data_IF_091026523722
#
_entry.id   IF_091026523722
#
_cell.length_a   1.000
_cell.length_b   1.000
_cell.length_c   1.000
_cell.angle_alpha   90.00
_cell.angle_beta   90.00
_cell.angle_gamma   90.00
#
_symmetry.space_group_name_H-M   'P 1'
#
loop_
_entity.id
_entity.type
_entity.pdbx_description
1 polymer ?
#
# COMPACT_ATOMS: atom_id res chain seq x y z
N UNK A 1 24.42 29.80 15.53
CA UNK A 1 23.45 30.04 14.29
C UNK A 1 23.47 29.09 13.34
N UNK A 2 23.45 27.83 13.81
CA UNK A 2 23.40 26.18 12.61
C UNK A 2 22.29 25.10 13.57
N UNK A 3 21.25 25.66 13.84
CA UNK A 3 20.23 24.51 14.48
C UNK A 3 18.99 25.28 13.72
N UNK A 4 18.82 25.72 13.04
CA UNK A 4 17.29 26.10 12.29
C UNK A 4 17.56 25.48 10.63
N UNK A 5 18.53 24.83 10.11
CA UNK A 5 18.80 23.78 9.17
C UNK A 5 18.39 22.80 9.74
N UNK A 6 19.46 21.93 10.42
CA UNK A 6 18.90 20.90 11.11
C UNK A 6 17.92 20.59 11.45
N UNK A 7 16.91 21.69 12.65
CA UNK A 7 15.35 21.23 12.89
C UNK A 7 15.04 21.34 11.43
N UNK A 8 15.10 21.89 10.41
CA UNK A 8 14.12 21.88 9.35
C UNK A 8 14.46 20.38 8.64
N UNK A 9 15.47 19.76 8.69
CA UNK A 9 16.16 18.80 7.85
C UNK A 9 15.68 17.59 8.61
N UNK A 10 15.07 17.58 10.19
CA UNK A 10 14.84 16.19 10.71
C UNK A 10 13.20 16.37 10.73
N UNK A 11 12.60 17.85 10.49
CA UNK A 11 11.21 17.91 9.96
C UNK A 11 10.87 17.37 8.65
N UNK A 12 11.62 17.18 7.95
CA UNK A 12 11.60 16.81 6.56
C UNK A 12 11.49 15.09 6.68
N UNK A 13 12.34 14.70 7.02
CA UNK A 13 12.53 13.21 7.59
C UNK A 13 11.50 12.86 8.31
N UNK A 14 11.05 13.19 9.36
CA UNK A 14 10.22 12.68 10.33
C UNK A 14 8.81 12.85 8.96
N UNK A 15 8.77 14.05 8.37
CA UNK A 15 7.26 13.91 7.61
C UNK A 15 7.67 12.87 6.49
N UNK A 16 8.63 13.06 5.79
CA UNK A 16 8.77 11.70 4.51
C UNK A 16 8.40 10.39 5.16
N UNK A 17 9.06 9.56 6.20
CA UNK A 17 9.00 8.84 6.91
C UNK A 17 7.23 8.00 6.92
N UNK A 18 6.53 9.49 7.27
CA UNK A 18 5.26 9.43 7.96
C UNK A 18 4.28 9.23 6.40
N UNK A 19 4.87 10.05 5.58
CA UNK A 19 4.00 10.06 4.33
C UNK A 19 4.32 8.81 4.05
N UNK A 20 5.56 8.20 3.97
CA UNK A 20 5.63 6.64 3.14
C UNK A 20 4.87 5.94 4.14
N UNK A 21 4.93 5.28 5.42
CA UNK A 21 4.01 4.85 5.98
C UNK A 21 2.41 4.96 5.28
N UNK A 22 2.32 5.74 5.53
CA UNK A 22 0.53 6.37 5.40
C UNK A 22 0.29 5.73 4.00
N UNK A 23 1.12 6.03 2.62
CA UNK A 23 1.13 5.55 1.58
C UNK A 23 1.01 4.11 1.47
N UNK A 24 2.23 3.45 2.12
CA UNK A 24 1.97 1.92 2.44
C UNK A 24 0.93 1.37 2.87
N UNK A 25 0.47 2.14 3.72
CA UNK A 25 -0.98 1.36 4.25
C UNK A 25 -2.08 1.47 3.51
N UNK A 26 -2.47 2.47 2.87
CA UNK A 26 -3.40 3.07 1.61
C UNK A 26 -3.62 2.02 0.91
N UNK A 27 -2.00 1.97 0.30
CA UNK A 27 -2.03 1.05 -0.95
C UNK A 27 -2.56 -0.66 -0.30
N UNK A 28 -1.67 -0.76 0.74
CA UNK A 28 -1.96 -2.31 1.03
C UNK A 28 -3.72 -2.10 1.77
N UNK A 29 -4.12 -1.57 1.52
CA UNK A 29 -5.67 -1.77 2.23
C UNK A 29 -6.65 -1.29 1.16
N UNK A 30 -5.98 -0.48 -0.17
CA UNK A 30 -7.00 -0.29 -1.37
C UNK A 30 -6.92 -2.08 -2.70
N UNK A 31 -5.56 -2.21 -2.23
CA UNK A 31 -4.99 -3.44 -3.28
C UNK A 31 -6.11 -5.10 -2.54
N UNK A 32 -6.28 -4.86 -0.86
CA UNK A 32 -7.00 -5.83 -0.53
C UNK A 32 -8.50 -5.51 -0.86
N UNK A 33 -8.74 -4.45 -0.73
CA UNK A 33 -10.13 -4.31 -1.03
C UNK A 33 -10.68 -4.72 -2.56
N UNK A 34 -9.86 -4.29 -3.37
CA UNK A 34 -9.75 -4.77 -4.63
C UNK A 34 -10.12 -5.72 -4.93
N UNK A 35 -9.17 -6.91 -4.55
CA UNK A 35 -8.94 -8.28 -4.49
C UNK A 35 -10.09 -9.14 -3.65
N UNK A 36 -10.76 -8.61 -2.55
CA UNK A 36 -12.18 -8.80 -2.29
C UNK A 36 -13.14 -8.81 -3.70
N UNK A 37 -13.29 -7.78 -3.81
CA UNK A 37 -14.56 -7.44 -5.28
C UNK A 37 -14.37 -8.23 -6.19
N UNK A 38 -12.75 -8.43 -6.59
CA UNK A 38 -12.52 -9.24 -7.83
C UNK A 38 -13.06 -10.62 -7.17
N UNK A 39 -12.61 -11.36 -6.25
CA UNK A 39 -13.12 -12.59 -6.05
C UNK A 39 -14.77 -12.97 -5.54
N UNK A 40 -15.33 -11.82 -5.25
CA UNK A 40 -16.62 -11.65 -5.29
C UNK A 40 -17.59 -11.85 -6.94
N UNK A 41 -16.55 -10.76 -7.27
CA UNK A 41 -16.92 -10.76 -9.35
C UNK A 41 -16.41 -12.21 -9.64
N UNK A 42 -15.75 -13.65 -9.27
CA UNK A 42 -15.48 -14.68 -9.51
C UNK A 42 -16.50 -15.72 -8.87
N UNK A 43 -16.80 -15.21 -8.20
CA UNK A 43 -17.67 -16.36 -7.25
C UNK A 43 -16.98 -16.93 -6.04
N UNK A 44 -15.55 -16.30 -5.67
CA UNK A 44 -14.96 -16.97 -5.02
C UNK A 44 -15.47 -16.68 -3.08
N UNK A 45 -15.71 -17.93 -2.47
CA UNK A 45 -16.62 -17.34 -0.87
C UNK A 45 -15.22 -17.91 -0.09
N UNK A 46 -15.48 -17.42 1.42
CA UNK A 46 -14.63 -17.87 2.05
C UNK A 46 -13.67 -17.69 2.33
N UNK A 47 -12.59 -18.58 2.55
CA UNK A 47 -11.20 -18.77 2.73
C UNK A 47 -10.37 -18.31 1.34
N UNK A 48 -11.42 -18.84 -0.02
CA UNK A 48 -10.88 -18.63 -1.61
C UNK A 48 -11.02 -17.10 -1.64
N UNK A 49 -11.72 -16.30 -1.11
CA UNK A 49 -11.88 -14.70 -1.28
C UNK A 49 -10.89 -14.19 -0.59
N UNK A 50 -10.55 -14.53 0.65
CA UNK A 50 -9.59 -14.29 1.82
C UNK A 50 -8.25 -14.70 0.81
N UNK A 51 -7.74 -15.63 0.46
CA UNK A 51 -6.60 -15.78 -0.24
C UNK A 51 -6.34 -15.21 -1.56
N UNK A 52 -7.69 -14.80 -2.51
CA UNK A 52 -7.36 -14.24 -3.57
C UNK A 52 -7.01 -13.05 -3.11
N UNK A 53 -8.05 -12.43 -2.51
CA UNK A 53 -6.97 -10.69 -1.71
C UNK A 53 -6.26 -10.73 -1.10
N UNK A 54 -5.48 -11.97 -1.07
CA UNK A 54 -3.97 -11.42 -0.21
C UNK A 54 -3.15 -11.41 -1.24
N UNK A 55 -3.22 -12.33 -2.34
CA UNK A 55 -2.40 -12.44 -3.47
C UNK A 55 -2.60 -11.20 -4.65
N UNK A 56 -3.99 -10.37 -4.74
CA UNK A 56 -3.95 -9.22 -4.92
C UNK A 56 -2.92 -8.24 -4.12
N UNK A 57 -2.84 -7.94 -3.11
CA UNK A 57 -1.53 -7.56 -2.40
C UNK A 57 -0.36 -7.85 -2.44
N UNK A 58 -0.31 -9.29 -2.65
CA UNK A 58 1.12 -9.61 -2.96
C UNK A 58 2.04 -9.09 -4.16
N UNK A 59 0.95 -9.25 -5.00
CA UNK A 59 1.69 -8.41 -6.08
C UNK A 59 1.74 -7.23 -6.76
N UNK A 60 1.45 -6.59 -5.95
CA UNK A 60 2.22 -5.00 -5.57
C UNK A 60 3.24 -4.56 -4.56
N UNK A 61 4.13 -5.55 -4.88
CA UNK A 61 4.96 -5.96 -3.65
C UNK A 61 6.23 -5.73 -4.93
N UNK A 62 6.24 -6.14 -5.89
CA UNK A 62 7.42 -6.15 -7.18
C UNK A 62 8.51 -4.56 -7.68
N UNK A 63 7.16 -4.21 -7.98
CA UNK A 63 7.04 -2.37 -8.24
C UNK A 63 6.72 -1.87 -7.84
N UNK A 64 7.15 -0.17 -7.04
CA UNK A 64 6.41 0.91 -6.61
C UNK A 64 5.18 1.20 -7.62
N UNK A 65 4.14 1.08 -6.56
CA UNK A 65 2.90 1.47 -7.78
C UNK A 65 1.79 1.20 -7.55
N UNK A 66 0.95 1.50 -8.97
CA UNK A 66 -0.40 0.23 -9.23
C UNK A 66 0.00 -0.81 -10.42
N UNK A 67 0.98 -0.17 -11.15
CA UNK A 67 1.21 -1.15 -12.25
C UNK A 67 1.11 -2.16 -12.64
N UNK A 68 1.47 -3.33 -11.42
CA UNK A 68 1.63 -4.35 -10.80
C UNK A 68 0.32 -5.14 -10.54
N UNK A 69 -0.40 -4.13 -10.35
CA UNK A 69 -2.22 -5.01 -9.98
C UNK A 69 -2.98 -4.60 -11.52
N UNK A 70 -2.65 -4.00 -12.02
CA UNK A 70 -3.45 -3.53 -13.19
C UNK A 70 -2.27 -4.02 -15.02
N UNK A 71 -1.65 -4.90 -15.00
CA UNK A 71 -0.90 -6.04 -15.79
C UNK A 71 -2.14 -6.67 -16.99
#
# INVERSE_FOLDING_TARGET
>A
MSDAFKDREKGYEAKYQLDEEQRFKAESRRNKLLGLWLAEAFGLKGSDADAYAREVVLADLDEPGVDDVVR
#
